data_IF_760923730224
#
_entry.id   IF_760923730224
#
_cell.length_a   1.000
_cell.length_b   1.000
_cell.length_c   1.000
_cell.angle_alpha   90.00
_cell.angle_beta   90.00
_cell.angle_gamma   90.00
#
_symmetry.space_group_name_H-M   'P 1'
#
loop_
_entity.id
_entity.type
_entity.pdbx_description
1 polymer ?
#
# COMPACT_ATOMS: atom_id res chain seq x y z
N UNK A 1 -17.44 4.68 -15.31
CA UNK A 1 -17.43 3.34 -15.76
C UNK A 1 -17.42 2.66 -14.29
N UNK A 2 -18.04 1.19 -14.26
CA UNK A 2 -17.91 0.88 -13.02
C UNK A 2 -16.76 0.17 -12.89
N UNK A 3 -16.31 0.07 -11.76
CA UNK A 3 -14.77 0.16 -12.04
C UNK A 3 -14.95 -1.95 -11.51
N UNK A 4 -14.53 -2.40 -12.30
CA UNK A 4 -14.64 -3.86 -12.23
C UNK A 4 -13.64 -4.56 -11.09
N UNK A 5 -14.09 -4.52 -9.72
CA UNK A 5 -14.02 -4.66 -8.66
C UNK A 5 -13.32 -6.73 -8.56
N UNK A 6 -12.44 -6.78 -8.37
CA UNK A 6 -11.51 -8.69 -8.38
C UNK A 6 -12.58 -8.80 -6.72
N UNK A 7 -12.70 -8.02 -6.06
CA UNK A 7 -13.10 -8.67 -4.03
C UNK A 7 -14.26 -7.76 -4.33
N UNK A 8 -15.39 -8.70 -4.09
CA UNK A 8 -16.70 -8.27 -3.53
C UNK A 8 -17.53 -7.63 -1.91
N UNK A 9 -15.58 -7.82 -1.49
CA UNK A 9 -16.03 -7.33 0.02
C UNK A 9 -16.37 -5.74 0.14
N UNK A 10 -17.08 -5.25 1.12
CA UNK A 10 -16.89 -3.99 1.34
C UNK A 10 -16.12 -3.45 2.72
N UNK A 11 -15.70 -1.97 2.46
CA UNK A 11 -14.89 -1.14 3.12
C UNK A 11 -14.96 -1.50 4.49
N UNK A 12 -16.08 -1.15 5.30
CA UNK A 12 -16.22 -1.42 6.34
C UNK A 12 -15.55 -3.24 7.06
N UNK A 13 -16.20 -4.23 6.05
CA UNK A 13 -15.71 -5.53 6.20
C UNK A 13 -14.51 -5.59 6.63
N UNK A 14 -13.42 -5.05 5.51
CA UNK A 14 -12.11 -5.04 5.32
C UNK A 14 -11.15 -4.81 6.52
N UNK A 15 -12.18 -3.35 7.06
CA UNK A 15 -11.56 -2.38 8.22
C UNK A 15 -11.89 -3.59 9.69
N UNK A 16 -12.64 -3.86 9.81
CA UNK A 16 -13.24 -5.06 10.95
C UNK A 16 -12.23 -6.04 10.97
N UNK A 17 -12.24 -6.68 9.45
CA UNK A 17 -11.73 -8.12 9.71
C UNK A 17 -9.65 -7.39 10.25
N UNK A 18 -9.39 -6.72 9.80
CA UNK A 18 -7.86 -6.20 10.10
C UNK A 18 -7.54 -5.50 11.18
N UNK A 19 -8.76 -5.17 11.63
CA UNK A 19 -9.26 -4.09 13.20
C UNK A 19 -8.50 -5.87 14.13
N UNK A 20 -9.26 -6.74 13.79
CA UNK A 20 -9.27 -7.94 14.85
C UNK A 20 -8.09 -8.67 14.01
N UNK A 21 -7.79 -8.80 13.24
CA UNK A 21 -6.24 -9.57 12.99
C UNK A 21 -4.77 -8.84 13.26
N UNK A 22 -4.92 -7.92 13.09
CA UNK A 22 -3.97 -6.62 14.21
C UNK A 22 -4.25 -6.87 15.58
N UNK A 23 -5.15 -7.42 16.36
CA UNK A 23 -5.37 -7.37 17.85
C UNK A 23 -4.66 -9.03 18.08
N UNK A 24 -5.26 -10.00 17.44
CA UNK A 24 -4.82 -10.86 17.35
C UNK A 24 -3.24 -11.42 16.60
N UNK A 25 -2.63 -10.19 16.20
CA UNK A 25 -1.15 -10.25 16.04
C UNK A 25 -0.74 -9.92 17.15
N UNK A 26 -1.25 -9.24 18.14
CA UNK A 26 -0.67 -8.42 19.51
C UNK A 26 0.07 -7.01 18.93
N UNK A 27 -0.31 -6.78 17.67
CA UNK A 27 0.03 -5.09 16.89
C UNK A 27 -0.64 -4.32 17.92
N UNK A 28 -0.28 -3.18 18.60
CA UNK A 28 -0.37 -2.28 19.22
C UNK A 28 -0.26 -0.88 17.94
N UNK A 29 -0.29 -0.78 16.91
CA UNK A 29 -1.16 0.46 15.86
C UNK A 29 -1.65 -0.40 14.47
N UNK A 30 -2.35 0.23 14.12
CA UNK A 30 -2.56 0.40 12.57
C UNK A 30 -3.22 1.09 11.90
N UNK A 31 -2.75 1.74 10.95
CA UNK A 31 -2.51 2.45 9.45
C UNK A 31 -2.86 1.91 8.21
N UNK A 32 -4.28 2.61 7.47
CA UNK A 32 -4.53 1.89 6.26
C UNK A 32 -4.02 3.21 5.41
N UNK A 33 -3.17 3.10 4.66
CA UNK A 33 -3.54 4.00 3.66
C UNK A 33 -3.55 3.40 2.16
N UNK A 34 -4.51 4.58 1.73
CA UNK A 34 -5.13 4.29 -0.05
C UNK A 34 -4.84 5.42 -1.02
N UNK A 35 -4.10 5.00 -2.10
CA UNK A 35 -3.85 6.01 -3.22
C UNK A 35 -4.58 5.52 -4.14
N UNK A 36 -5.94 7.18 -4.75
CA UNK A 36 -6.15 6.65 -5.49
C UNK A 36 -5.69 6.84 -6.89
N UNK A 37 -4.34 7.52 -7.29
CA UNK A 37 -3.82 7.96 -8.42
C UNK A 37 -3.41 6.37 -8.87
N UNK A 38 -2.26 5.73 -7.76
CA UNK A 38 -1.72 4.74 -7.93
C UNK A 38 -2.51 3.55 -7.94
N UNK A 39 -3.77 3.17 -7.43
CA UNK A 39 -4.48 2.69 -6.81
C UNK A 39 -3.63 1.75 -5.97
N UNK A 40 -2.54 1.73 -5.34
CA UNK A 40 -2.24 1.42 -4.32
C UNK A 40 -2.85 1.18 -3.17
N UNK A 41 -2.75 -0.29 -1.94
CA UNK A 41 -3.17 0.16 -0.59
C UNK A 41 -1.93 -0.22 0.10
N UNK A 42 -1.87 0.49 1.00
CA UNK A 42 -0.81 0.05 2.50
C UNK A 42 -1.62 -0.39 4.12
N UNK A 43 -1.26 -1.76 4.46
CA UNK A 43 -0.79 -1.74 5.52
C UNK A 43 -0.57 -1.13 6.75
N UNK A 44 0.12 -0.75 7.69
CA UNK A 44 0.87 -0.13 8.71
C UNK A 44 0.52 -0.82 9.91
N UNK A 45 1.53 -1.58 10.79
CA UNK A 45 1.21 -1.78 11.96
C UNK A 45 2.38 -2.01 12.91
N UNK A 46 2.09 -1.84 14.44
CA UNK A 46 3.51 -2.30 14.93
C UNK A 46 3.58 -2.91 15.91
N UNK A 47 4.38 -3.94 16.00
CA UNK A 47 4.41 -4.89 16.59
C UNK A 47 5.81 -5.70 17.12
N UNK A 48 6.22 -6.10 18.95
CA UNK A 48 7.39 -6.66 19.39
C UNK A 48 8.42 -5.09 19.14
N UNK A 49 8.27 -3.56 19.16
CA UNK A 49 8.89 -2.90 18.48
C UNK A 49 9.60 -2.54 17.36
N UNK A 50 8.77 -3.14 16.14
CA UNK A 50 9.15 -3.25 14.96
C UNK A 50 7.89 -2.91 13.65
N UNK A 51 8.13 -2.07 13.69
CA UNK A 51 6.94 -1.47 12.01
C UNK A 51 6.86 -2.68 11.10
N UNK A 52 5.73 -2.97 10.52
CA UNK A 52 5.53 -3.79 9.48
C UNK A 52 4.82 -2.49 8.41
N UNK A 53 5.34 -3.16 7.21
CA UNK A 53 4.29 -2.51 6.35
C UNK A 53 4.03 -3.46 4.88
N UNK A 54 2.75 -3.72 4.42
CA UNK A 54 2.11 -4.42 3.32
C UNK A 54 1.27 -3.85 2.32
N UNK A 55 2.15 -3.50 1.26
CA UNK A 55 1.78 -2.91 0.36
C UNK A 55 1.84 -3.80 -1.33
N UNK A 56 0.58 -3.30 -1.49
CA UNK A 56 -0.01 -4.02 -2.52
C UNK A 56 -0.11 -2.82 -4.07
N UNK A 57 0.22 -3.44 -5.33
CA UNK A 57 -0.34 -2.34 -6.48
C UNK A 57 -0.47 -3.45 -7.48
N UNK A 58 -1.03 -4.61 -7.22
CA UNK A 58 -1.55 -5.49 -8.07
C UNK A 58 -2.72 -5.37 -8.94
N UNK A 59 -3.30 -4.70 -8.30
CA UNK A 59 -4.99 -3.87 -8.82
C UNK A 59 -5.05 -2.51 -8.96
N UNK A 60 -5.77 -2.31 -10.35
CA UNK A 60 -6.10 -0.80 -10.19
C UNK A 60 -6.79 -0.15 -9.69
N UNK A 61 -7.39 -1.05 -8.83
CA UNK A 61 -8.53 -0.63 -7.74
C UNK A 61 -7.91 -0.73 -6.43
N UNK A 62 -7.62 0.39 -5.48
CA UNK A 62 -7.41 0.61 -4.07
C UNK A 62 -7.54 -0.25 -3.42
N UNK A 63 -8.89 -0.83 -3.28
CA UNK A 63 -9.71 -1.78 -2.29
C UNK A 63 -9.93 -2.88 -2.69
N UNK A 64 -9.51 -3.34 -4.04
CA UNK A 64 -9.15 -5.30 -4.42
C UNK A 64 -7.34 -5.14 -4.03
N UNK A 65 -6.65 -4.11 -4.07
CA UNK A 65 -5.19 -3.74 -3.45
C UNK A 65 -5.33 -3.92 -1.65
N UNK A 66 -6.39 -3.08 -1.30
CA UNK A 66 -6.05 -3.51 0.56
C UNK A 66 -6.89 -4.58 0.81
N UNK A 67 -7.79 -4.87 0.34
CA UNK A 67 -8.37 -6.72 0.26
C UNK A 67 -6.95 -7.59 -0.19
N UNK A 68 -6.57 -7.78 -0.97
CA UNK A 68 -5.20 -8.52 -1.54
C UNK A 68 -4.12 -8.40 -0.02
N UNK A 69 -3.72 -7.33 0.22
CA UNK A 69 -3.18 -6.88 1.41
C UNK A 69 -3.47 -7.70 2.66
N UNK A 70 -5.10 -7.48 2.84
CA UNK A 70 -5.17 -7.95 4.41
C UNK A 70 -5.59 -9.78 4.51
N UNK A 71 -5.87 -10.03 3.08
CA UNK A 71 -5.72 -11.82 2.66
C UNK A 71 -4.15 -12.30 3.33
N UNK A 72 -3.57 -11.46 2.54
CA UNK A 72 -1.91 -12.18 2.81
C UNK A 72 -1.45 -12.05 4.00
N UNK A 73 -1.69 -11.30 4.91
CA UNK A 73 -1.51 -10.85 5.39
C UNK A 73 -2.15 -12.23 6.59
N UNK A 74 -3.39 -12.03 6.59
CA UNK A 74 -4.40 -13.04 7.07
C UNK A 74 -3.68 -14.95 6.86
N UNK A 75 -3.38 -15.09 5.61
CA UNK A 75 -2.74 -16.21 5.18
C UNK A 75 -1.41 -16.92 5.73
N UNK A 76 -0.99 -15.74 5.64
CA UNK A 76 0.69 -15.79 6.73
C UNK A 76 0.57 -15.69 8.36
N UNK A 77 -0.27 -15.25 8.72
CA UNK A 77 -0.16 -15.43 10.12
C UNK A 77 -0.99 -16.57 10.25
N UNK A 78 -1.93 -17.54 9.62
CA UNK A 78 -2.85 -18.56 9.90
C UNK A 78 -1.53 -19.89 9.67
N UNK A 79 -1.00 -19.41 8.45
CA UNK A 79 0.37 -20.87 8.31
C UNK A 79 1.62 -20.48 9.55
N UNK A 80 1.63 -19.48 10.06
CA UNK A 80 2.70 -19.11 11.40
C UNK A 80 2.39 -19.74 12.66
N UNK A 81 0.67 -19.26 12.90
CA UNK A 81 0.21 -20.02 13.67
C UNK A 81 -0.61 -21.21 14.06
N UNK A 82 -1.86 -21.08 13.64
CA UNK A 82 -2.33 -22.22 12.95
C UNK A 82 -2.08 -23.59 12.60
N UNK A 83 -1.08 -23.54 11.83
CA UNK A 83 -0.50 -24.40 11.78
C UNK A 83 1.34 -25.05 12.35
N UNK A 84 1.00 -24.01 13.29
CA UNK A 84 2.33 -24.64 14.00
C UNK A 84 3.90 -23.97 13.34
N UNK A 85 3.86 -23.82 11.59
CA UNK A 85 5.18 -23.85 11.04
C UNK A 85 6.53 -22.87 11.79
N UNK A 86 5.99 -22.37 13.41
CA UNK A 86 7.29 -22.09 13.99
C UNK A 86 7.29 -22.52 15.41
N UNK A 87 6.69 -23.43 15.81
CA UNK A 87 6.66 -24.32 17.21
C UNK A 87 6.18 -23.38 18.40
N UNK A 88 7.24 -22.11 18.70
CA UNK A 88 6.91 -21.26 19.90
C UNK A 88 6.57 -20.01 19.50
N UNK A 89 6.05 -18.89 20.42
CA UNK A 89 5.49 -17.49 20.30
C UNK A 89 6.73 -16.83 19.92
N UNK A 90 8.00 -17.24 20.82
CA UNK A 90 9.56 -16.43 20.39
C UNK A 90 10.02 -16.20 19.34
N UNK A 91 9.95 -17.49 18.45
CA UNK A 91 10.19 -17.93 17.02
C UNK A 91 9.40 -17.36 15.98
N UNK A 92 8.06 -17.43 16.62
CA UNK A 92 6.96 -16.70 15.25
C UNK A 92 7.50 -14.66 15.15
N UNK A 93 8.20 -14.39 16.45
CA UNK A 93 8.34 -13.00 16.05
C UNK A 93 10.01 -13.07 15.09
N UNK A 94 10.39 -13.79 15.53
CA UNK A 94 11.96 -13.87 14.33
C UNK A 94 11.26 -14.52 13.25
N UNK A 95 10.44 -15.29 12.74
CA UNK A 95 10.26 -15.59 11.86
C UNK A 95 9.41 -15.00 10.40
N UNK A 96 8.72 -14.58 11.25
CA UNK A 96 7.44 -13.14 11.02
C UNK A 96 8.63 -11.94 10.56
N UNK A 97 9.62 -11.37 11.37
CA UNK A 97 10.60 -10.29 10.96
C UNK A 97 11.49 -11.27 9.26
N UNK A 98 11.95 -11.88 9.54
CA UNK A 98 12.85 -12.63 8.65
C UNK A 98 11.97 -13.08 6.94
N UNK A 99 11.03 -12.98 7.30
CA UNK A 99 9.93 -13.61 6.11
C UNK A 99 10.00 -12.07 5.22
N UNK A 100 9.59 -10.72 6.69
CA UNK A 100 9.34 -9.60 5.65
C UNK A 100 10.89 -9.09 5.24
N UNK A 101 12.37 -9.41 5.96
CA UNK A 101 13.31 -8.96 5.37
C UNK A 101 13.61 -9.44 3.87
N UNK A 102 13.29 -10.86 4.04
CA UNK A 102 13.46 -11.57 3.10
C UNK A 102 12.37 -11.32 1.67
N UNK A 103 11.12 -11.02 2.01
CA UNK A 103 10.31 -10.46 0.85
C UNK A 103 10.88 -8.92 0.74
N UNK A 104 11.19 -8.08 1.67
CA UNK A 104 12.12 -6.68 0.87
C UNK A 104 13.76 -6.73 -0.03
N UNK A 105 14.02 -7.87 0.40
CA UNK A 105 15.22 -8.30 -0.43
C UNK A 105 15.09 -8.97 -1.48
N UNK A 106 13.46 -9.31 -1.93
CA UNK A 106 13.29 -9.99 -2.93
C UNK A 106 12.96 -9.08 -4.43
N UNK A 107 12.31 -7.44 -3.49
CA UNK A 107 11.40 -6.73 -4.38
C UNK A 107 12.62 -5.57 -4.48
N UNK A 108 14.24 -5.47 -4.18
CA UNK A 108 14.49 -4.37 -4.10
C UNK A 108 14.08 -3.31 -3.33
N UNK A 109 12.99 -3.03 -2.74
CA UNK A 109 12.47 -2.34 -2.26
C UNK A 109 12.43 -2.05 -0.51
N UNK A 110 14.07 -1.75 -0.26
CA UNK A 110 13.69 -1.35 1.31
C UNK A 110 13.26 -0.08 1.79
N UNK A 111 12.27 0.67 0.99
CA UNK A 111 10.63 1.66 1.31
C UNK A 111 9.87 0.75 1.71
N UNK A 112 9.44 -0.98 1.45
CA UNK A 112 8.51 -1.55 1.84
C UNK A 112 8.84 -2.33 2.94
N UNK A 113 9.93 -1.60 3.86
CA UNK A 113 10.10 -1.72 5.37
C UNK A 113 10.33 -0.89 6.19
N UNK A 114 10.47 0.09 5.54
CA UNK A 114 10.96 1.16 6.68
C UNK A 114 10.19 1.91 6.28
N UNK A 115 8.87 2.01 5.31
CA UNK A 115 7.49 3.26 6.01
C UNK A 115 7.78 4.49 5.99
N UNK A 116 8.65 4.86 4.72
CA UNK A 116 8.41 6.50 4.77
C UNK A 116 7.44 7.33 3.52
N UNK A 117 6.70 5.76 2.80
CA UNK A 117 5.74 5.87 2.22
C UNK A 117 5.43 7.05 1.19
N UNK A 118 6.27 7.42 0.75
CA UNK A 118 6.31 8.73 -0.46
C UNK A 118 5.97 8.10 -1.96
N UNK A 119 5.22 7.59 -2.43
CA UNK A 119 5.19 7.20 -3.46
C UNK A 119 6.14 8.14 -4.76
N UNK A 120 7.05 7.41 -5.19
CA UNK A 120 7.41 8.56 -6.19
C UNK A 120 6.85 9.32 -7.18
N UNK A 121 7.74 9.95 -7.62
CA UNK A 121 6.58 11.39 -9.15
C UNK A 121 6.27 10.06 -9.74
N UNK A 122 6.83 9.77 -10.68
CA UNK A 122 6.61 8.57 -11.75
C UNK A 122 5.77 7.92 -11.43
N UNK A 123 5.51 6.91 -10.10
CA UNK A 123 4.51 6.43 -9.56
C UNK A 123 3.07 7.48 -9.72
N UNK A 124 3.37 8.51 -8.65
CA UNK A 124 2.16 9.10 -8.56
C UNK A 124 1.71 9.49 -10.64
N UNK A 125 2.37 9.96 -11.11
CA UNK A 125 2.24 10.26 -12.50
C UNK A 125 1.76 9.65 -12.99
N UNK A 126 1.96 7.85 -12.62
CA UNK A 126 1.77 6.83 -13.71
C UNK A 126 2.76 6.53 -15.19
N UNK A 127 3.52 7.43 -14.96
CA UNK A 127 4.62 6.77 -15.79
C UNK A 127 6.01 6.48 -15.41
N UNK A 128 6.75 6.39 -16.87
CA UNK A 128 8.64 5.66 -16.12
C UNK A 128 9.45 6.64 -15.41
N UNK A 129 10.32 6.17 -14.92
CA UNK A 129 11.05 6.75 -14.00
C UNK A 129 11.96 7.79 -15.13
N UNK A 130 12.29 7.44 -16.47
CA UNK A 130 13.04 7.90 -16.94
C UNK A 130 11.89 8.25 -18.33
N UNK A 131 10.83 8.86 -18.02
CA UNK A 131 9.88 9.27 -19.08
C UNK A 131 10.05 10.98 -19.21
N UNK A 132 10.37 11.04 -20.20
CA UNK A 132 10.10 12.54 -20.72
C UNK A 132 9.50 13.90 -20.42
N UNK A 133 9.46 14.82 -20.75
CA UNK A 133 9.02 16.46 -20.10
C UNK A 133 7.40 16.34 -21.10
N UNK A 134 7.47 15.99 -22.14
CA UNK A 134 6.02 16.25 -22.84
C UNK A 134 5.10 14.97 -22.01
N UNK A 135 5.40 13.39 -21.94
CA UNK A 135 4.86 12.32 -21.29
C UNK A 135 4.47 12.77 -19.73
N UNK A 136 5.65 13.70 -18.95
CA UNK A 136 5.27 13.77 -17.83
C UNK A 136 4.25 14.91 -17.74
N UNK A 137 4.19 15.92 -18.78
CA UNK A 137 3.18 16.86 -18.46
C UNK A 137 1.55 16.56 -19.22
N UNK A 138 1.73 15.66 -20.05
CA UNK A 138 0.71 14.85 -20.43
C UNK A 138 -0.21 14.24 -19.55
N UNK A 139 0.69 13.65 -18.49
CA UNK A 139 0.22 12.58 -17.72
C UNK A 139 -0.76 13.72 -16.54
N UNK A 140 0.49 14.62 -16.38
CA UNK A 140 -0.43 15.46 -15.15
C UNK A 140 -1.80 16.00 -15.41
N UNK A 141 -1.79 16.52 -17.00
CA UNK A 141 -3.17 17.39 -17.13
C UNK A 141 -4.19 16.04 -17.52
N UNK A 142 -3.79 14.42 -17.84
CA UNK A 142 -4.90 13.92 -17.53
C UNK A 142 -5.15 13.47 -15.94
N UNK A 143 -4.66 13.13 -15.19
CA UNK A 143 -4.80 13.12 -14.10
C UNK A 143 -5.57 14.42 -13.58
N UNK A 144 -4.93 15.77 -13.38
CA UNK A 144 -5.27 16.73 -13.14
C UNK A 144 -7.33 16.94 -13.49
N UNK A 145 -7.46 16.38 -14.24
CA UNK A 145 -9.04 16.69 -14.75
C UNK A 145 -9.81 15.62 -14.17
N UNK A 146 -9.15 14.81 -14.19
CA UNK A 146 -10.08 13.80 -12.87
C UNK A 146 -10.06 13.84 -11.48
N UNK A 147 -9.16 14.38 -11.38
CA UNK A 147 -9.01 14.69 -9.90
C UNK A 147 -8.96 16.13 -8.69
N UNK A 148 -9.09 17.17 -10.09
CA UNK A 148 -9.51 18.56 -9.59
C UNK A 148 -10.61 18.57 -8.65
N UNK A 149 -10.16 19.45 -7.80
CA UNK A 149 -11.58 20.02 -6.80
C UNK A 149 -12.84 19.89 -7.55
N UNK A 150 -12.61 21.03 -8.42
CA UNK A 150 -14.71 21.50 -9.01
C UNK A 150 -14.94 20.08 -9.77
N UNK A 151 -14.55 19.12 -9.83
CA UNK A 151 -15.40 17.84 -9.81
C UNK A 151 -15.48 16.74 -9.31
N UNK A 152 -15.17 17.28 -7.77
CA UNK A 152 -15.05 16.23 -7.19
C UNK A 152 -13.69 15.68 -6.29
N UNK A 153 -12.44 15.99 -7.25
CA UNK A 153 -11.70 15.11 -6.57
C UNK A 153 -11.08 15.92 -5.39
N UNK A 154 -10.62 15.15 -4.47
CA UNK A 154 -10.08 15.49 -3.03
C UNK A 154 -8.99 16.30 -3.01
N UNK A 155 -9.12 17.68 -2.06
CA UNK A 155 -7.68 18.21 -2.35
C UNK A 155 -6.34 17.60 -2.21
N UNK A 156 -6.46 16.73 -1.25
CA UNK A 156 -5.25 16.65 -0.81
C UNK A 156 -4.04 15.73 -1.86
N UNK A 157 -5.10 14.79 -2.78
CA UNK A 157 -4.71 14.07 -3.80
C UNK A 157 -4.40 14.89 -4.81
N UNK A 158 -4.78 16.31 -5.24
CA UNK A 158 -4.68 17.30 -6.09
C UNK A 158 -3.36 18.03 -5.53
N UNK A 159 -3.16 17.96 -4.46
CA UNK A 159 -1.68 18.57 -3.96
C UNK A 159 -0.60 18.00 -4.33
N UNK A 160 -0.74 16.28 -3.81
CA UNK A 160 0.09 15.43 -4.10
C UNK A 160 0.41 15.82 -5.47
N UNK A 161 -0.49 15.35 -6.20
CA UNK A 161 -0.17 15.36 -7.81
C UNK A 161 0.30 16.78 -8.45
N UNK A 162 0.54 17.45 -8.06
CA UNK A 162 1.30 18.56 -8.65
C UNK A 162 2.34 18.68 -7.70
N UNK A 163 2.66 18.38 -6.38
CA UNK A 163 3.71 18.39 -6.02
C UNK A 163 5.14 17.29 -6.90
N UNK A 164 4.38 15.90 -7.32
CA UNK A 164 4.87 15.27 -7.95
C UNK A 164 5.05 15.66 -9.28
N UNK A 165 4.82 16.27 -9.96
CA UNK A 165 4.83 17.10 -10.92
C UNK A 165 6.13 18.04 -11.18
N UNK A 166 6.17 18.87 -10.33
CA UNK A 166 7.07 20.11 -9.64
C UNK A 166 7.99 19.28 -9.49
N UNK A 167 8.17 17.64 -9.09
CA UNK A 167 9.61 17.41 -8.98
C UNK A 167 9.85 16.90 -10.25
N UNK A 168 9.15 16.10 -10.85
CA UNK A 168 9.54 15.69 -12.26
C UNK A 168 9.79 16.95 -13.29
N UNK A 169 9.52 17.94 -13.63
CA UNK A 169 10.28 19.08 -14.34
C UNK A 169 11.24 19.11 -13.97
N UNK A 170 11.57 20.01 -12.31
CA UNK A 170 13.08 20.27 -11.82
C UNK A 170 14.12 19.39 -12.23
N UNK A 171 13.95 18.46 -12.52
CA UNK A 171 15.17 17.52 -12.72
C UNK A 171 15.16 17.54 -14.49
#
# INVERSE_FOLDING_TARGET
>A
MATNRRFSAQPQTIQKELTTLVRKLGATSLKINQDLFTGQAEIIFDRAGQRYAFRCTRYNNPMDNLRAAQLTITYLWRALEEYGVTGKTEQLDQTFAQFFLGFAALTNDTALLLGDGRAQWWEILGVRSDADKAEITNAYRALAKVHHPDVGGRAEDFKRLRAAYEEAISR
#
